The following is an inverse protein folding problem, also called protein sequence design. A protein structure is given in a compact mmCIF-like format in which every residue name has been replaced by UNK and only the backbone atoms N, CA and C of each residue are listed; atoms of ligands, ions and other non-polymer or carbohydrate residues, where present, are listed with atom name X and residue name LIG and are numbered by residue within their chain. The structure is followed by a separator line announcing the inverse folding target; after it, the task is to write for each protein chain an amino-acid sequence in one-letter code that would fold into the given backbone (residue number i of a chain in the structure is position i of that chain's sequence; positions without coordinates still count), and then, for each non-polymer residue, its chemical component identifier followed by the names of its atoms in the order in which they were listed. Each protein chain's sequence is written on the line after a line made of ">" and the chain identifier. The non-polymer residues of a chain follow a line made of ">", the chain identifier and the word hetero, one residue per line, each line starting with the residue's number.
data_IF_240194049237
#
_entry.id   IF_240194049237
#
_cell.length_a   1.000
_cell.length_b   1.000
_cell.length_c   1.000
_cell.angle_alpha   90.00
_cell.angle_beta   90.00
_cell.angle_gamma   90.00
#
_symmetry.space_group_name_H-M   'P 1'
#
loop_
_entity.id
_entity.type
_entity.pdbx_description
1 polymer ?
#
# COMPACT_ATOMS: atom_id res chain seq x y z
N UNK A 1 -7.75 -35.34 3.89
CA UNK A 1 -8.44 -35.41 2.58
C UNK A 1 -8.48 -34.67 1.42
N UNK A 2 -8.22 -34.69 0.74
CA UNK A 2 -7.79 -34.06 -1.01
C UNK A 2 -8.70 -32.88 -1.08
N UNK A 3 -9.88 -32.77 -0.48
CA UNK A 3 -10.39 -31.35 -0.57
C UNK A 3 -10.50 -30.68 0.45
N UNK A 4 -10.11 -31.03 2.01
CA UNK A 4 -9.47 -30.19 3.10
C UNK A 4 -7.90 -29.75 2.99
N UNK A 5 -6.98 -30.41 2.19
CA UNK A 5 -5.81 -29.42 1.44
C UNK A 5 -6.08 -28.44 0.33
N UNK A 6 -7.35 -28.84 -0.86
CA UNK A 6 -7.69 -27.95 -1.35
C UNK A 6 -8.10 -27.14 -0.59
N UNK A 7 -8.94 -26.67 0.16
CA UNK A 7 -9.49 -25.49 1.34
C UNK A 7 -8.51 -24.96 1.55
N UNK A 8 -7.90 -25.72 2.38
CA UNK A 8 -6.62 -24.66 3.14
C UNK A 8 -5.69 -24.26 1.91
N UNK A 9 -5.44 -24.51 1.20
CA UNK A 9 -4.90 -23.74 -0.29
C UNK A 9 -5.27 -22.59 -0.44
N UNK A 10 -6.71 -22.63 -1.20
CA UNK A 10 -7.72 -21.86 -1.37
C UNK A 10 -7.61 -20.29 -0.31
N UNK A 11 -7.41 -20.94 0.87
CA UNK A 11 -7.62 -19.71 1.85
C UNK A 11 -6.18 -19.10 1.92
N UNK A 12 -5.25 -19.67 2.02
CA UNK A 12 -3.75 -19.26 1.60
C UNK A 12 -3.76 -18.22 0.34
N UNK A 13 -4.36 -18.50 -0.09
CA UNK A 13 -4.26 -17.79 -2.25
C UNK A 13 -5.17 -16.43 -1.76
N UNK A 14 -6.34 -17.10 -1.19
CA UNK A 14 -7.79 -15.78 -0.65
C UNK A 14 -6.93 -14.71 0.34
N UNK A 15 -5.89 -15.01 1.27
CA UNK A 15 -4.91 -13.88 1.91
C UNK A 15 -4.12 -13.13 1.46
N UNK A 16 -3.38 -13.77 0.58
CA UNK A 16 -2.25 -13.16 -0.55
C UNK A 16 -2.75 -12.44 -1.18
N UNK A 17 -3.95 -12.75 -2.16
CA UNK A 17 -4.76 -11.88 -3.05
C UNK A 17 -5.55 -10.78 -2.46
N UNK A 18 -5.72 -10.84 -0.87
CA UNK A 18 -6.54 -9.99 -0.02
C UNK A 18 -5.36 -8.73 0.02
N UNK A 19 -4.41 -9.37 0.53
CA UNK A 19 -2.92 -8.34 0.96
C UNK A 19 -2.56 -7.27 -0.37
N UNK A 20 -2.07 -8.22 -1.44
CA UNK A 20 -1.86 -7.90 -2.90
C UNK A 20 -2.74 -6.81 -2.87
N UNK A 21 -4.04 -7.14 -3.40
CA UNK A 21 -5.23 -5.83 -3.65
C UNK A 21 -5.38 -4.87 -2.94
N UNK A 22 -4.77 -4.91 -1.67
CA UNK A 22 -4.80 -4.02 -0.82
C UNK A 22 -3.61 -2.82 -1.20
N UNK A 23 -2.51 -3.65 -1.58
CA UNK A 23 -1.46 -3.31 -1.60
C UNK A 23 -1.13 -2.07 -3.21
N UNK A 24 -1.59 -3.36 -4.05
CA UNK A 24 -2.23 -2.38 -5.65
C UNK A 24 -2.77 -1.43 -5.76
N UNK A 25 -3.10 -0.59 -4.90
CA UNK A 25 -4.11 0.29 -4.71
C UNK A 25 -3.51 1.89 -4.27
N UNK A 26 -2.18 1.35 -3.46
CA UNK A 26 -1.44 2.52 -2.69
C UNK A 26 -0.67 3.09 -3.82
N UNK A 27 -0.63 4.61 -3.92
CA UNK A 27 0.18 5.47 -4.39
C UNK A 27 1.63 4.57 -4.57
N UNK A 28 2.27 4.71 -3.75
CA UNK A 28 3.62 4.21 -3.25
C UNK A 28 4.02 2.84 -4.49
N UNK A 29 2.90 1.84 -4.26
CA UNK A 29 3.45 0.97 -5.22
C UNK A 29 2.73 1.43 -6.69
N UNK A 30 2.36 1.83 -6.74
CA UNK A 30 1.95 2.57 -8.28
C UNK A 30 3.58 2.29 -8.71
N UNK A 31 3.76 3.57 -8.17
CA UNK A 31 5.40 4.79 -7.92
C UNK A 31 6.43 3.42 -8.56
N UNK A 32 6.69 2.62 -7.31
CA UNK A 32 7.61 1.82 -7.20
C UNK A 32 7.47 0.64 -8.88
N UNK A 33 6.15 0.08 -9.31
CA UNK A 33 6.10 -0.96 -10.12
C UNK A 33 6.41 -0.11 -11.43
N UNK A 34 6.25 1.35 -11.99
CA UNK A 34 6.33 2.42 -12.63
C UNK A 34 8.38 2.47 -12.55
N UNK A 35 8.81 2.37 -11.31
CA UNK A 35 10.24 2.39 -11.32
C UNK A 35 10.75 1.29 -11.48
N UNK A 36 10.23 0.35 -11.23
CA UNK A 36 10.70 -1.17 -11.44
C UNK A 36 11.02 -1.51 -13.18
N UNK A 37 9.89 -0.39 -14.17
CA UNK A 37 9.71 -1.01 -15.49
C UNK A 37 10.65 0.32 -16.01
N UNK A 38 11.19 1.58 -15.25
CA UNK A 38 12.09 1.81 -15.85
C UNK A 38 13.35 1.46 -15.70
N UNK A 39 13.84 1.10 -14.35
CA UNK A 39 15.15 0.08 -14.57
C UNK A 39 15.19 -1.18 -15.65
N UNK A 40 13.84 -2.07 -15.61
CA UNK A 40 13.92 -2.90 -16.70
C UNK A 40 14.65 -2.37 -17.94
N UNK A 41 13.70 -1.22 -18.20
CA UNK A 41 14.22 -0.32 -19.58
C UNK A 41 15.72 -0.20 -19.71
N UNK A 42 16.27 0.49 -18.65
CA UNK A 42 17.21 1.10 -18.56
C UNK A 42 18.60 -0.54 -18.23
N UNK A 43 18.16 -1.49 -18.19
CA UNK A 43 18.93 -2.99 -17.99
C UNK A 43 19.36 -2.98 -16.81
N UNK A 44 18.99 -2.15 -15.45
CA UNK A 44 19.61 -2.01 -14.29
C UNK A 44 19.39 -3.25 -13.53
N UNK A 45 17.92 -3.92 -13.69
CA UNK A 45 17.74 -5.00 -13.88
C UNK A 45 17.36 -5.93 -14.61
N UNK A 46 17.39 -7.51 -14.35
CA UNK A 46 16.92 -8.79 -15.50
C UNK A 46 15.31 -8.80 -14.80
N UNK A 47 14.96 -9.20 -16.12
CA UNK A 47 13.47 -9.66 -16.34
C UNK A 47 13.48 -10.73 -14.98
N UNK A 48 13.92 -11.67 -15.29
CA UNK A 48 13.83 -13.12 -14.34
C UNK A 48 14.06 -12.41 -12.89
N UNK A 49 14.28 -11.78 -12.44
CA UNK A 49 14.05 -10.65 -10.70
C UNK A 49 12.54 -10.22 -10.94
N UNK A 50 12.24 -9.77 -12.15
CA UNK A 50 10.80 -9.12 -12.01
C UNK A 50 9.58 -10.25 -12.23
N UNK A 51 10.05 -10.73 -12.75
CA UNK A 51 8.38 -11.67 -13.65
C UNK A 51 8.84 -13.19 -13.43
N UNK A 52 7.73 -14.10 -13.14
CA UNK A 52 8.04 -15.17 -13.22
C UNK A 52 8.17 -15.85 -15.08
N UNK A 53 9.00 -16.90 -15.14
CA UNK A 53 9.26 -17.66 -16.36
C UNK A 53 8.77 -19.08 -16.29
N UNK A 54 7.47 -19.06 -17.04
CA UNK A 54 7.08 -20.50 -17.06
C UNK A 54 7.73 -21.27 -18.03
N UNK A 55 8.32 -20.92 -19.21
CA UNK A 55 9.02 -21.29 -20.30
C UNK A 55 10.10 -22.29 -19.99
N UNK A 56 9.93 -23.47 -20.58
CA UNK A 56 11.31 -24.22 -20.00
C UNK A 56 12.54 -24.12 -21.22
N UNK A 57 12.18 -23.50 -22.21
CA UNK A 57 13.77 -22.82 -23.00
C UNK A 57 13.75 -21.59 -22.94
N UNK A 58 14.92 -21.32 -22.30
CA UNK A 58 15.45 -19.80 -22.12
C UNK A 58 15.92 -19.32 -23.18
N UNK A 59 15.04 -19.01 -24.28
CA UNK A 59 16.57 -18.14 -25.34
C UNK A 59 16.27 -17.05 -25.07
N UNK A 60 17.07 -16.32 -25.63
CA UNK A 60 17.67 -14.56 -25.66
C UNK A 60 16.37 -14.00 -26.55
N UNK A 61 15.91 -14.20 -27.30
CA UNK A 61 14.73 -14.39 -28.04
C UNK A 61 13.80 -13.97 -27.24
N UNK A 62 12.68 -15.05 -26.33
CA UNK A 62 12.24 -15.23 -25.61
C UNK A 62 11.83 -14.07 -24.44
N UNK A 63 13.49 -13.75 -23.96
CA UNK A 63 13.80 -12.93 -23.33
C UNK A 63 13.48 -11.58 -23.54
N UNK A 64 13.66 -11.05 -24.57
CA UNK A 64 13.53 -9.65 -25.26
C UNK A 64 11.74 -10.11 -25.19
N UNK A 65 11.50 -10.76 -25.99
CA UNK A 65 9.81 -10.71 -26.28
C UNK A 65 8.93 -10.03 -24.81
N UNK A 66 9.38 -11.09 -24.01
CA UNK A 66 8.53 -10.85 -22.58
C UNK A 66 9.01 -9.56 -22.00
N UNK A 67 10.18 -9.51 -21.76
CA UNK A 67 10.78 -8.17 -21.62
C UNK A 67 9.66 -6.91 -22.23
N UNK A 68 9.46 -7.04 -23.63
CA UNK A 68 8.85 -5.95 -24.16
C UNK A 68 7.06 -6.37 -23.53
N UNK A 69 6.77 -6.92 -23.39
CA UNK A 69 5.31 -7.53 -22.77
C UNK A 69 5.19 -6.85 -21.69
N UNK A 70 6.30 -7.41 -20.56
CA UNK A 70 6.14 -6.69 -19.23
C UNK A 70 6.16 -4.86 -19.34
N UNK A 71 6.58 -4.63 -20.21
CA UNK A 71 7.46 -3.06 -20.35
C UNK A 71 5.43 -2.51 -21.47
N UNK A 72 5.47 -3.34 -22.04
CA UNK A 72 3.72 -2.97 -22.30
C UNK A 72 2.78 -2.97 -21.05
N UNK A 73 2.42 -4.15 -20.47
CA UNK A 73 2.05 -3.84 -19.11
C UNK A 73 2.28 -3.23 -18.41
N UNK A 74 3.10 -2.40 -17.70
CA UNK A 74 4.09 -1.66 -17.27
C UNK A 74 3.27 0.14 -17.45
N UNK A 75 3.58 0.43 -18.72
CA UNK A 75 3.36 1.58 -19.58
C UNK A 75 1.45 1.13 -19.17
N UNK A 76 0.53 0.59 -19.30
CA UNK A 76 -0.70 0.81 -19.22
C UNK A 76 -0.86 0.92 -17.68
N UNK A 77 0.05 0.52 -16.59
CA UNK A 77 0.13 0.99 -15.24
C UNK A 77 0.22 2.40 -15.38
N UNK A 78 1.54 2.52 -15.86
CA UNK A 78 1.40 4.62 -15.99
C UNK A 78 0.12 5.32 -16.78
N UNK A 79 -0.33 4.90 -17.88
CA UNK A 79 -1.61 5.31 -17.98
C UNK A 79 -2.69 5.48 -16.95
N UNK A 80 -2.71 4.29 -16.35
CA UNK A 80 -4.28 4.43 -15.44
C UNK A 80 -3.49 5.16 -14.58
N UNK A 81 -2.82 4.88 -14.02
CA UNK A 81 -1.97 5.97 -12.96
C UNK A 81 -2.45 7.02 -13.03
N UNK A 82 -1.34 8.02 -13.90
CA UNK A 82 -1.86 9.53 -14.19
C UNK A 82 -3.62 9.74 -14.70
N UNK A 83 -4.37 8.32 -14.92
CA UNK A 83 -5.81 8.97 -14.79
C UNK A 83 -6.36 8.88 -13.61
N UNK A 84 -5.78 7.89 -12.54
CA UNK A 84 -6.40 7.82 -11.17
C UNK A 84 -5.95 9.48 -10.24
N UNK A 85 -4.49 10.01 -10.72
CA UNK A 85 -4.00 10.97 -9.76
C UNK A 85 -5.24 12.00 -10.29
N UNK A 86 -4.89 12.26 -11.74
CA UNK A 86 -5.99 12.89 -12.15
C UNK A 86 -7.69 13.36 -11.52
N UNK A 87 -8.28 12.30 -11.35
CA UNK A 87 -9.33 11.95 -10.87
C UNK A 87 -9.06 12.40 -9.52
N UNK A 88 -8.32 12.14 -8.56
CA UNK A 88 -7.61 12.20 -7.35
C UNK A 88 -7.71 14.13 -6.90
N UNK A 89 -7.25 14.54 -8.05
CA UNK A 89 -6.56 16.07 -7.92
C UNK A 89 -8.54 16.92 -8.06
N UNK A 90 -9.20 16.26 -8.66
CA UNK A 90 -10.32 16.52 -9.04
C UNK A 90 -11.64 16.33 -7.64
N UNK A 91 -11.51 14.96 -7.34
CA UNK A 91 -11.70 15.14 -5.76
C UNK A 91 -11.30 15.92 -4.83
N UNK A 92 -10.28 16.27 -4.93
CA UNK A 92 -9.40 16.97 -3.76
C UNK A 92 -9.82 18.43 -3.83
N UNK A 93 -10.22 18.73 -4.90
CA UNK A 93 -10.99 20.47 -5.55
C UNK A 93 -12.36 20.26 -5.18
N UNK A 94 -12.94 19.06 -5.29
CA UNK A 94 -14.29 19.41 -4.71
C UNK A 94 -14.48 19.08 -3.29
N UNK A 95 -15.54 20.27 -3.24
CA UNK A 95 -15.90 20.73 -1.87
C UNK A 95 -16.48 19.37 -1.18
N UNK A 96 -16.44 19.02 -0.20
CA UNK A 96 -17.47 18.25 0.55
C UNK A 96 -18.77 18.39 1.21
N UNK A 97 -18.97 19.20 0.94
CA UNK A 97 -20.38 20.17 0.39
C UNK A 97 -21.42 20.35 1.96
N UNK A 98 -21.53 21.31 1.86
CA UNK A 98 -22.58 22.29 2.44
C UNK A 98 -24.28 21.68 1.77
N UNK A 99 -24.18 21.70 0.51
CA UNK A 99 -25.50 21.64 0.36
C UNK A 99 -26.14 20.43 -0.46
N UNK A 100 -27.05 19.79 -0.55
CA UNK A 100 -27.50 18.36 -0.82
C UNK A 100 -26.41 18.08 -2.48
N UNK A 101 -26.69 19.28 -3.29
CA UNK A 101 -25.92 19.22 -4.51
C UNK A 101 -24.58 18.86 -4.24
N UNK A 102 -23.67 19.42 -3.96
CA UNK A 102 -22.54 19.54 -3.38
C UNK A 102 -21.87 18.46 -2.90
N UNK A 103 -22.70 17.41 -1.98
CA UNK A 103 -22.58 15.98 -1.26
C UNK A 103 -22.76 15.22 -2.66
N UNK A 104 -23.89 15.32 -3.52
CA UNK A 104 -24.34 14.62 -4.76
C UNK A 104 -22.83 14.75 -5.74
N UNK A 105 -22.18 15.81 -5.70
CA UNK A 105 -20.70 15.72 -6.80
C UNK A 105 -19.58 15.04 -5.84
N UNK A 106 -19.62 15.05 -4.93
CA UNK A 106 -18.33 14.90 -3.95
C UNK A 106 -18.64 13.25 -4.20
N UNK A 107 -19.94 12.92 -4.06
CA UNK A 107 -20.03 11.33 -3.75
C UNK A 107 -19.47 10.65 -5.33
N UNK A 108 -20.04 11.30 -6.43
CA UNK A 108 -19.76 10.89 -7.53
C UNK A 108 -18.01 11.15 -8.39
N UNK A 109 -17.71 12.13 -8.10
CA UNK A 109 -15.88 12.29 -7.90
C UNK A 109 -15.00 11.04 -7.07
N UNK A 110 -15.32 11.24 -6.06
CA UNK A 110 -15.04 9.96 -5.03
C UNK A 110 -15.28 8.53 -5.47
N UNK A 111 -16.12 8.10 -5.99
CA UNK A 111 -16.64 7.29 -6.53
C UNK A 111 -15.77 6.75 -7.94
N UNK A 112 -15.45 7.71 -8.77
CA UNK A 112 -14.52 8.19 -9.80
C UNK A 112 -13.30 7.60 -9.56
N UNK A 113 -12.91 8.56 -8.54
CA UNK A 113 -11.30 8.27 -8.28
C UNK A 113 -11.13 7.03 -7.40
N UNK A 114 -11.84 6.42 -6.76
CA UNK A 114 -11.60 5.54 -6.38
C UNK A 114 -11.56 4.15 -7.20
N UNK A 115 -12.73 4.19 -8.34
CA UNK A 115 -13.09 3.36 -9.48
C UNK A 115 -11.12 2.99 -10.26
N UNK A 116 -10.96 4.43 -10.53
CA UNK A 116 -9.80 4.66 -10.86
C UNK A 116 -8.47 3.60 -10.35
N UNK A 117 -8.32 4.09 -8.91
CA UNK A 117 -7.66 3.64 -8.09
C UNK A 117 -7.75 2.13 -8.32
N UNK A 118 -8.77 1.29 -8.37
CA UNK A 118 -9.15 -0.06 -8.81
C UNK A 118 -8.54 -0.73 -10.03
N UNK A 119 -8.38 0.23 -10.82
CA UNK A 119 -8.48 0.28 -12.37
C UNK A 119 -6.62 -0.27 -12.25
N UNK A 120 -5.94 0.42 -11.74
CA UNK A 120 -4.35 0.54 -11.76
C UNK A 120 -4.11 -0.71 -10.71
N UNK A 121 -4.60 -1.26 -9.68
CA UNK A 121 -4.66 -2.41 -8.78
C UNK A 121 -4.94 -3.26 -9.69
N UNK A 122 -5.56 -3.55 -10.74
CA UNK A 122 -5.88 -4.32 -12.03
C UNK A 122 -4.50 -4.44 -12.93
N UNK A 123 -4.38 -3.43 -13.26
CA UNK A 123 -3.06 -3.53 -14.43
C UNK A 123 -1.72 -3.93 -13.75
N UNK A 124 -1.89 -3.41 -12.13
CA UNK A 124 -0.53 -4.52 -11.44
C UNK A 124 -0.54 -5.43 -11.23
N UNK A 125 -1.52 -6.44 -10.87
CA UNK A 125 -1.66 -7.73 -10.88
C UNK A 125 -2.08 -8.28 -11.20
N UNK A 126 -2.44 -8.12 -13.04
CA UNK A 126 -2.16 -8.47 -14.82
C UNK A 126 -0.37 -8.83 -14.64
N UNK A 127 0.41 -8.35 -14.33
CA UNK A 127 2.07 -8.44 -13.52
C UNK A 127 1.94 -9.59 -13.23
N UNK A 128 2.66 -10.90 -13.94
CA UNK A 128 2.95 -12.04 -13.02
C UNK A 128 4.19 -11.60 -12.37
N UNK A 129 4.35 -11.08 -10.96
CA UNK A 129 5.64 -10.68 -10.52
C UNK A 129 6.16 -11.77 -9.70
N UNK A 130 7.39 -12.07 -9.27
CA UNK A 130 7.72 -13.20 -8.85
C UNK A 130 7.73 -12.89 -7.15
N UNK A 131 7.19 -13.81 -6.38
CA UNK A 131 7.25 -14.00 -5.21
C UNK A 131 8.26 -12.96 -3.91
N UNK A 132 9.16 -12.88 -4.99
CA UNK A 132 10.12 -12.19 -4.25
C UNK A 132 9.62 -10.48 -4.22
N UNK A 133 9.52 -9.76 -5.38
CA UNK A 133 8.81 -8.80 -5.70
C UNK A 133 7.33 -8.49 -4.95
N UNK A 134 6.66 -9.44 -4.57
CA UNK A 134 5.28 -9.22 -3.85
C UNK A 134 5.74 -8.93 -2.55
N UNK A 135 6.16 -9.64 -2.06
CA UNK A 135 6.83 -9.58 -0.50
C UNK A 135 7.95 -8.15 -0.04
N UNK A 136 8.65 -7.76 -1.09
CA UNK A 136 9.61 -6.81 -1.25
C UNK A 136 8.32 -5.68 -0.95
N UNK A 137 7.48 -5.79 -1.95
CA UNK A 137 6.07 -4.53 -1.60
C UNK A 137 5.47 -4.55 -0.52
N UNK A 138 4.95 -5.79 -0.35
CA UNK A 138 4.25 -5.70 1.18
C UNK A 138 5.26 -5.24 2.10
N UNK A 139 6.31 -5.24 2.16
CA UNK A 139 7.66 -4.71 3.14
C UNK A 139 7.97 -3.18 3.44
N UNK A 140 8.17 -2.76 2.13
CA UNK A 140 8.54 -1.56 1.60
C UNK A 140 7.14 -0.57 2.01
N UNK A 141 5.62 -1.39 2.31
CA UNK A 141 4.22 -0.76 2.74
C UNK A 141 4.76 -0.95 4.17
N UNK A 142 4.50 -2.05 4.69
CA UNK A 142 5.13 -1.79 6.21
C UNK A 142 5.68 -0.84 6.78
N UNK A 143 6.46 -0.69 6.56
CA UNK A 143 7.87 0.04 6.94
C UNK A 143 7.52 1.60 6.94
N UNK A 144 6.95 1.66 5.46
CA UNK A 144 6.10 2.88 5.89
C UNK A 144 5.25 3.48 6.56
N UNK A 145 3.88 2.44 6.78
CA UNK A 145 3.17 2.49 7.78
C UNK A 145 3.97 2.90 9.60
N UNK A 146 4.36 1.89 9.47
CA UNK A 146 5.17 1.87 10.63
C UNK A 146 6.00 3.14 11.14
N UNK A 147 6.64 3.93 9.54
CA UNK A 147 6.89 5.11 10.38
C UNK A 147 6.09 5.80 10.49
N UNK A 148 5.22 6.30 9.84
CA UNK A 148 3.95 7.02 9.97
C UNK A 148 3.29 6.59 11.17
N UNK A 149 2.72 5.29 11.92
CA UNK A 149 2.56 5.25 13.24
C UNK A 149 3.68 5.62 14.15
N UNK A 150 4.90 5.31 14.25
CA UNK A 150 5.95 5.99 14.96
C UNK A 150 5.50 7.02 15.51
N UNK A 151 5.55 8.13 14.22
CA UNK A 151 5.96 9.75 14.22
C UNK A 151 4.14 9.87 15.59
N UNK A 152 2.88 9.51 15.17
CA UNK A 152 1.94 9.43 15.61
C UNK A 152 2.07 9.14 16.84
N UNK A 153 2.73 7.70 17.37
CA UNK A 153 2.61 8.04 18.68
C UNK A 153 3.31 8.89 19.51
N UNK A 154 4.23 9.24 19.05
CA UNK A 154 5.08 10.56 19.45
C UNK A 154 4.16 12.04 20.01
N UNK A 155 3.38 11.89 18.65
CA UNK A 155 2.66 13.11 18.85
C UNK A 155 1.37 12.89 19.83
N UNK A 156 0.87 11.76 20.36
CA UNK A 156 -0.01 11.54 21.21
C UNK A 156 0.89 11.50 22.48
N UNK A 157 1.69 11.08 22.64
CA UNK A 157 2.73 10.83 24.25
C UNK A 157 2.75 12.43 24.44
N UNK A 158 3.60 13.36 23.90
CA UNK A 158 3.57 14.51 24.13
C UNK A 158 2.27 15.21 24.11
N UNK A 159 0.88 15.06 23.46
CA UNK A 159 -0.25 15.69 23.94
C UNK A 159 -0.67 15.26 25.71
N UNK A 160 -0.04 13.91 25.57
CA UNK A 160 -0.32 13.45 26.72
C UNK A 160 0.28 13.94 28.01
N UNK A 161 1.52 15.23 27.62
CA UNK A 161 2.32 15.29 28.47
C UNK A 161 1.76 17.12 28.63
N UNK A 162 1.27 17.77 27.39
CA UNK A 162 0.62 18.90 27.55
C UNK A 162 -0.83 18.83 28.27
N UNK A 163 -1.61 17.82 27.94
CA UNK A 163 -2.71 17.66 28.45
C UNK A 163 -2.72 16.37 29.46
N UNK A 164 -2.05 16.71 31.02
CA UNK A 164 -2.49 15.34 31.93
C UNK A 164 -3.61 15.33 32.31
N UNK A 165 -4.39 14.28 32.78
CA UNK A 165 -5.54 13.98 33.09
C UNK A 165 -5.58 14.26 34.79
N UNK A 166 -4.56 14.45 35.05
CA UNK A 166 -4.05 15.24 37.01
C UNK A 166 -4.27 16.29 37.12
N UNK A 167 -4.87 17.52 37.02
CA UNK A 167 -4.64 18.74 37.36
C UNK A 167 -3.19 19.33 38.12
N UNK A 168 -3.21 18.38 38.81
CA UNK A 168 -1.94 18.33 40.30
C UNK A 168 -0.74 18.66 39.58
N UNK A 169 -0.47 18.26 38.31
CA UNK A 169 0.82 18.06 37.15
C UNK A 169 0.83 19.44 36.84
N UNK A 170 1.05 20.30 36.84
CA UNK A 170 1.04 21.62 36.33
C UNK A 170 2.97 21.49 35.51
N UNK A 171 3.03 21.31 34.03
CA UNK A 171 4.01 21.69 33.90
C UNK A 171 4.70 23.07 34.19
N UNK A 172 5.82 23.49 33.83
CA UNK A 172 6.59 24.69 33.82
C UNK A 172 6.03 25.69 32.46
N UNK A 173 5.53 26.67 32.23
CA UNK A 173 5.49 27.06 31.30
C UNK A 173 6.77 27.14 29.97
N UNK A 174 8.09 26.92 30.07
CA UNK A 174 8.85 26.68 29.37
C UNK A 174 8.61 25.28 28.95
N UNK A 175 8.48 24.78 29.60
CA UNK A 175 8.56 22.73 29.27
C UNK A 175 7.04 22.82 28.39
N UNK A 176 6.26 23.88 28.68
CA UNK A 176 4.94 23.64 27.94
C UNK A 176 5.03 24.30 26.56
N UNK A 177 6.09 25.47 26.32
CA UNK A 177 6.51 25.99 25.11
C UNK A 177 7.44 25.34 24.22
N UNK A 178 8.29 24.50 25.06
CA UNK A 178 9.15 23.61 24.08
C UNK A 178 8.53 22.32 23.60
N UNK A 179 7.59 21.52 24.17
CA UNK A 179 6.70 21.00 23.79
C UNK A 179 5.71 21.12 22.81
N UNK A 180 5.02 22.38 22.96
CA UNK A 180 4.45 22.75 21.83
C UNK A 180 5.24 23.03 20.34
N UNK A 181 6.12 23.56 21.02
CA UNK A 181 7.52 23.64 19.83
C UNK A 181 7.69 22.23 18.79
N UNK A 182 7.69 20.92 20.07
CA UNK A 182 8.17 19.30 19.52
C UNK A 182 6.77 19.06 18.62
N UNK A 183 5.72 18.77 19.33
CA UNK A 183 4.62 19.09 18.68
C UNK A 183 3.91 19.50 17.38
N UNK A 184 4.52 20.40 16.59
CA UNK A 184 4.28 21.55 15.76
C UNK A 184 5.69 20.79 14.67
N UNK A 185 6.77 20.16 15.32
CA UNK A 185 8.13 19.63 14.49
C UNK A 185 7.34 18.49 14.06
N UNK A 186 6.79 17.76 14.75
CA UNK A 186 6.46 16.23 15.04
C UNK A 186 4.98 16.10 13.74
N UNK A 187 4.11 17.15 13.90
CA UNK A 187 2.85 17.62 13.04
C UNK A 187 3.55 17.62 11.48
N UNK A 188 4.39 18.85 11.10
CA UNK A 188 5.54 18.87 10.14
C UNK A 188 5.80 17.84 9.42
N UNK A 189 6.61 17.23 10.12
CA UNK A 189 7.30 15.96 9.93
C UNK A 189 6.27 14.59 9.58
N UNK A 190 5.06 14.64 10.48
CA UNK A 190 4.14 13.43 10.00
C UNK A 190 3.02 14.14 8.42
N UNK A 191 2.63 14.98 8.42
CA UNK A 191 2.54 15.98 7.06
C UNK A 191 3.35 15.34 5.82
N UNK A 192 4.39 15.93 5.82
CA UNK A 192 5.78 15.20 4.98
C UNK A 192 6.17 14.21 4.85
N UNK A 193 5.38 13.04 5.53
CA UNK A 193 5.30 11.29 5.52
C UNK A 193 4.19 11.10 4.60
N UNK A 194 3.19 11.51 5.05
CA UNK A 194 1.68 11.56 4.44
C UNK A 194 1.78 11.76 3.20
N UNK A 195 2.15 13.05 2.40
CA UNK A 195 2.19 14.03 1.44
C UNK A 195 3.17 13.11 0.34
N UNK A 196 4.12 12.82 0.74
CA UNK A 196 5.11 11.87 0.43
C UNK A 196 4.41 10.09 -0.12
N UNK A 197 3.53 10.04 0.59
CA UNK A 197 2.82 8.51 0.74
C UNK A 197 1.28 8.78 0.06
N UNK A 198 0.89 10.04 -0.67
CA UNK A 198 -0.46 10.55 -0.83
C UNK A 198 -1.43 9.89 -0.37
N UNK A 199 -1.29 9.55 0.78
CA UNK A 199 -2.41 8.97 1.42
C UNK A 199 -2.81 9.65 3.36
N UNK A 200 -3.62 9.58 3.67
CA UNK A 200 -4.18 9.87 4.83
C UNK A 200 -3.63 8.71 5.99
N UNK A 201 -3.44 9.31 7.40
CA UNK A 201 -3.13 8.00 7.88
C UNK A 201 -3.98 7.08 8.70
N UNK A 202 -5.51 7.50 8.06
CA UNK A 202 -6.43 6.09 8.13
C UNK A 202 -6.56 5.94 7.17
N UNK A 203 -6.55 5.77 5.79
CA UNK A 203 -5.89 5.09 5.16
C UNK A 203 -4.97 3.83 4.82
N UNK A 204 -4.13 4.59 5.48
CA UNK A 204 -2.87 3.48 5.73
C UNK A 204 -2.56 2.37 6.76
N UNK A 205 -3.67 3.37 7.55
CA UNK A 205 -4.42 2.13 9.23
C UNK A 205 -4.90 1.07 8.51
N UNK A 206 -5.37 1.62 7.75
CA UNK A 206 -6.52 0.91 7.18
C UNK A 206 -5.88 -0.46 6.15
N UNK A 207 -5.11 -0.14 5.67
CA UNK A 207 -4.14 -0.56 4.43
C UNK A 207 -3.21 -1.86 5.14
N UNK A 208 -2.38 -1.25 6.43
CA UNK A 208 -1.88 -1.98 7.32
C UNK A 208 -2.82 -3.28 7.93
N UNK A 209 -3.96 -2.60 8.39
CA UNK A 209 -4.52 -3.82 9.11
C UNK A 209 -5.30 -5.05 8.42
N UNK A 210 -5.51 -4.87 6.79
CA UNK A 210 -5.41 -5.55 6.21
C UNK A 210 -4.30 -6.33 5.87
N UNK A 211 -3.36 -6.00 5.76
CA UNK A 211 -2.01 -6.68 5.34
C UNK A 211 -1.82 -7.40 6.24
N UNK A 212 -2.21 -7.29 8.09
CA UNK A 212 -1.84 -8.32 9.32
C UNK A 212 -2.81 -9.48 8.93
N UNK A 213 -4.17 -9.16 8.96
CA UNK A 213 -5.37 -10.22 8.66
C UNK A 213 -4.89 -10.82 7.94
N UNK A 214 -4.53 -10.75 6.18
CA UNK A 214 -4.52 -11.21 5.21
C UNK A 214 -3.10 -12.37 5.66
N UNK A 215 -2.08 -11.95 6.28
CA UNK A 215 -0.80 -12.40 6.74
C UNK A 215 -1.44 -13.45 7.61
N UNK A 216 -1.77 -12.87 8.48
CA UNK A 216 -2.14 -13.61 10.26
C UNK A 216 -3.49 -14.97 9.10
N UNK A 217 -4.07 -15.22 8.59
CA UNK A 217 -4.88 -15.79 7.43
C UNK A 217 -4.47 -17.11 6.62
N UNK A 218 -3.04 -16.59 5.95
CA UNK A 218 -2.27 -17.22 5.64
C UNK A 218 -1.28 -18.06 6.42
N UNK A 219 -0.62 -17.61 7.10
CA UNK A 219 -0.14 -18.03 8.08
C UNK A 219 -0.82 -19.57 9.19
N UNK A 220 -2.01 -19.15 9.49
CA UNK A 220 -2.70 -20.42 10.03
C UNK A 220 -3.26 -21.15 9.67
N UNK A 221 -3.48 -21.28 7.93
CA UNK A 221 -3.89 -22.34 7.29
C UNK A 221 -2.64 -22.46 6.45
N UNK A 222 -1.42 -22.15 6.77
CA UNK A 222 -0.17 -22.91 6.44
C UNK A 222 0.60 -23.70 7.76
N UNK A 223 -0.18 -23.49 9.36
CA UNK A 223 -0.18 -23.97 10.16
C UNK A 223 -0.90 -25.35 10.09
N UNK A 224 -2.05 -25.40 10.05
CA UNK A 224 -3.30 -26.33 9.36
C UNK A 224 -2.53 -27.57 8.71
N UNK A 225 -1.85 -26.81 7.69
CA UNK A 225 -1.66 -27.86 6.35
C UNK A 225 -0.52 -28.64 7.18
N UNK A 226 0.93 -28.19 7.85
CA UNK A 226 1.56 -28.54 8.60
C UNK A 226 1.21 -29.45 9.67
N UNK A 227 0.06 -29.52 9.95
CA UNK A 227 -0.27 -30.33 11.20
C UNK A 227 -1.29 -31.28 10.92
N UNK A 228 -1.45 -31.25 9.40
CA UNK A 228 -2.36 -32.41 8.82
C UNK A 228 -1.66 -32.90 8.22
N UNK A 229 -0.40 -32.52 7.66
CA UNK A 229 0.91 -33.91 6.96
C UNK A 229 1.41 -34.64 8.18
N UNK A 230 1.67 -34.21 9.39
CA UNK A 230 2.21 -34.86 10.35
C UNK A 230 1.21 -35.42 10.77
N UNK A 231 0.14 -36.04 10.91
CA UNK A 231 -0.55 -36.33 11.33
C UNK A 231 -1.17 -37.91 9.95
#
# INVERSE_FOLDING_TARGET
>A
TREGEVEIARRIERGKLSVIKSISRTPLVSRKVIQLGDALHTGDRTIRELVIFNDEEITDERIAERSRQVQKQIDAVRKANLTAEKLQEKLNETPRGATTRDKRKYRKCRWLAMRARVEVSQRIREIEFTESIKRRLIDEMKEAVENVKAVQREIESIDRLLHPKNKKQKLREDDKKNLLRQIKDQRLKLKAMTDGLEQEPAELKQTLDTILRGEYQAEQAKKEMVEANLR
#
